data_IF_417631358814
#
_entry.id   IF_417631358814
#
_cell.length_a   1.000
_cell.length_b   1.000
_cell.length_c   1.000
_cell.angle_alpha   90.00
_cell.angle_beta   90.00
_cell.angle_gamma   90.00
#
_symmetry.space_group_name_H-M   'P 1'
#
loop_
_entity.id
_entity.type
_entity.pdbx_description
1 polymer ?
#
# COMPACT_ATOMS: atom_id res chain seq x y z
N UNK A 1 30.48 -13.83 29.19
CA UNK A 1 29.41 -13.67 30.14
C UNK A 1 30.06 -13.22 30.80
N UNK A 2 29.56 -11.52 30.96
CA UNK A 2 29.59 -10.56 32.73
C UNK A 2 28.97 -9.57 32.26
N UNK A 3 27.30 -9.56 32.56
CA UNK A 3 27.03 -8.73 33.93
C UNK A 3 26.70 -7.53 33.52
N UNK A 4 25.07 -7.14 33.41
CA UNK A 4 24.60 -6.08 33.19
C UNK A 4 24.74 -5.59 35.22
N UNK A 5 25.16 -4.56 35.70
CA UNK A 5 24.54 -3.21 36.89
C UNK A 5 24.47 -2.04 36.58
N UNK A 6 23.73 -1.32 36.56
CA UNK A 6 22.72 -0.87 37.47
C UNK A 6 23.23 0.47 37.76
N UNK A 7 22.31 1.80 37.20
CA UNK A 7 22.17 2.71 38.30
C UNK A 7 22.39 3.88 37.49
N UNK A 8 21.07 5.01 37.65
CA UNK A 8 20.08 5.19 38.35
C UNK A 8 19.52 6.61 38.01
N UNK A 9 18.51 7.27 38.40
CA UNK A 9 17.74 8.57 38.56
C UNK A 9 17.58 9.76 37.28
N UNK A 10 16.62 10.00 37.49
CA UNK A 10 16.24 11.27 36.83
C UNK A 10 16.62 12.22 36.06
N UNK A 11 15.25 12.31 35.54
CA UNK A 11 15.01 14.35 35.24
C UNK A 11 15.48 14.28 33.77
N UNK A 12 14.84 14.77 32.75
CA UNK A 12 14.04 15.89 32.13
C UNK A 12 13.26 15.77 31.40
N UNK A 13 12.44 15.55 32.21
CA UNK A 13 10.60 15.88 31.47
C UNK A 13 10.59 17.43 30.81
N UNK A 14 11.16 17.96 29.66
CA UNK A 14 11.18 19.50 29.27
C UNK A 14 11.31 19.23 27.72
N UNK A 15 10.56 18.52 27.11
CA UNK A 15 9.65 18.74 25.44
C UNK A 15 8.57 19.63 25.87
N UNK A 16 9.17 21.15 25.53
CA UNK A 16 8.47 22.27 25.24
C UNK A 16 7.15 21.91 24.00
N UNK A 17 6.38 21.20 24.21
CA UNK A 17 5.56 20.94 23.16
C UNK A 17 4.62 22.19 23.25
N UNK A 18 5.06 23.35 22.92
CA UNK A 18 4.58 24.72 22.66
C UNK A 18 4.04 24.72 21.25
N UNK A 19 4.22 24.22 20.35
CA UNK A 19 3.88 23.95 18.70
C UNK A 19 2.41 23.48 18.22
N UNK A 20 1.86 22.41 19.43
CA UNK A 20 0.79 21.79 19.13
C UNK A 20 -0.35 22.33 19.43
N UNK A 21 -0.79 23.32 18.84
CA UNK A 21 -2.53 23.66 18.57
C UNK A 21 -2.13 24.59 17.74
N UNK A 22 -1.73 24.68 16.56
CA UNK A 22 -2.28 25.51 15.27
C UNK A 22 -2.01 24.38 13.73
N UNK A 23 -1.77 23.23 14.47
CA UNK A 23 -1.39 21.88 13.42
C UNK A 23 -2.93 21.03 13.56
N UNK A 24 -3.83 21.17 13.73
CA UNK A 24 -5.21 20.40 13.89
C UNK A 24 -5.68 21.65 12.64
N UNK A 25 -5.33 21.89 11.96
CA UNK A 25 -6.26 22.91 10.81
C UNK A 25 -5.47 23.60 9.75
N UNK A 26 -4.92 23.16 9.95
CA UNK A 26 -3.84 23.21 8.37
C UNK A 26 -4.23 22.55 7.46
N UNK A 27 -4.54 23.86 6.25
CA UNK A 27 -4.50 23.07 4.76
C UNK A 27 -3.86 22.42 4.09
N UNK A 28 -2.26 22.50 4.76
CA UNK A 28 -1.62 21.73 4.06
C UNK A 28 -1.61 19.91 4.11
N UNK A 29 -1.91 20.07 5.73
CA UNK A 29 -2.37 18.32 6.25
C UNK A 29 -3.74 18.27 5.43
N UNK A 30 -4.30 18.92 5.72
CA UNK A 30 -6.18 18.17 4.67
C UNK A 30 -5.56 18.41 3.05
N UNK A 31 -4.14 18.54 2.22
CA UNK A 31 -3.85 19.10 1.19
C UNK A 31 -3.53 17.39 0.83
N UNK A 32 -1.92 16.72 1.80
CA UNK A 32 -2.16 15.74 1.85
C UNK A 32 -2.65 14.38 2.07
N UNK A 33 -3.69 14.60 2.98
CA UNK A 33 -4.72 13.68 3.05
C UNK A 33 -5.74 13.25 1.66
N UNK A 34 -6.09 14.38 1.47
CA UNK A 34 -6.77 14.39 -0.19
C UNK A 34 -5.80 13.65 -0.90
N UNK A 35 -4.38 13.88 -1.11
CA UNK A 35 -3.26 13.08 -2.18
C UNK A 35 -3.01 11.76 -1.73
N UNK A 36 -3.24 11.51 -0.02
CA UNK A 36 -3.23 9.89 0.05
C UNK A 36 -4.40 9.38 -0.53
N UNK A 37 -5.66 9.90 -0.39
CA UNK A 37 -6.83 9.20 -0.76
C UNK A 37 -6.95 8.80 -2.23
N UNK A 38 -6.30 10.06 -3.09
CA UNK A 38 -6.51 10.13 -4.54
C UNK A 38 -5.53 8.65 -4.78
N UNK A 39 -4.27 8.47 -3.98
CA UNK A 39 -3.64 7.15 -4.65
C UNK A 39 -3.99 6.05 -4.34
N UNK A 40 -4.62 5.93 -3.42
CA UNK A 40 -5.30 4.82 -2.39
C UNK A 40 -6.20 4.40 -3.51
N UNK A 41 -7.38 5.38 -3.97
CA UNK A 41 -8.16 5.05 -4.90
C UNK A 41 -7.59 4.57 -6.38
N UNK A 42 -6.32 4.68 -6.91
CA UNK A 42 -5.53 5.05 -7.54
C UNK A 42 -5.16 3.74 -7.53
N UNK A 43 -4.74 2.69 -6.64
CA UNK A 43 -4.37 1.66 -6.29
C UNK A 43 -5.15 0.42 -6.48
N UNK A 44 -6.91 0.82 -5.92
CA UNK A 44 -7.99 0.22 -6.13
C UNK A 44 -8.35 0.07 -7.63
N UNK A 45 -8.08 0.98 -8.45
CA UNK A 45 -8.42 1.50 -9.68
C UNK A 45 -7.42 0.46 -10.64
N UNK A 46 -6.12 -0.14 -9.98
CA UNK A 46 -5.44 -0.48 -11.12
C UNK A 46 -5.78 -2.14 -10.40
N UNK A 47 -6.08 -2.48 -9.44
CA UNK A 47 -6.19 -3.99 -9.10
C UNK A 47 -7.53 -4.52 -9.66
N UNK A 48 -8.91 -3.43 -9.24
CA UNK A 48 -9.97 -3.81 -10.27
C UNK A 48 -9.90 -4.01 -11.82
N UNK A 49 -8.82 -3.28 -12.45
CA UNK A 49 -8.81 -3.79 -13.88
C UNK A 49 -8.09 -4.84 -13.92
N UNK A 50 -7.15 -4.88 -13.74
CA UNK A 50 -6.31 -6.04 -13.84
C UNK A 50 -7.15 -6.93 -13.40
N UNK A 51 -8.05 -7.41 -12.38
CA UNK A 51 -8.73 -8.39 -12.29
C UNK A 51 -9.22 -9.00 -13.33
N UNK A 52 -9.96 -7.62 -13.51
CA UNK A 52 -11.16 -8.20 -14.74
C UNK A 52 -10.65 -8.47 -15.64
N UNK A 53 -9.48 -8.44 -16.29
CA UNK A 53 -8.17 -8.45 -17.48
C UNK A 53 -7.82 -9.75 -16.83
N UNK A 54 -7.63 -10.28 -16.08
CA UNK A 54 -7.40 -11.84 -15.69
C UNK A 54 -8.38 -12.31 -15.50
N UNK A 55 -9.63 -12.23 -15.54
CA UNK A 55 -10.82 -13.05 -15.57
C UNK A 55 -11.32 -13.34 -16.62
N UNK A 56 -11.26 -11.98 -17.44
CA UNK A 56 -11.62 -12.22 -19.03
C UNK A 56 -10.44 -13.26 -19.41
N UNK A 57 -9.87 -13.59 -19.16
CA UNK A 57 -8.69 -14.41 -19.55
C UNK A 57 -9.14 -15.86 -19.35
N UNK A 58 -9.06 -15.98 -18.04
CA UNK A 58 -9.56 -17.06 -17.16
C UNK A 58 -10.55 -17.52 -18.11
N UNK A 59 -11.64 -16.61 -18.07
CA UNK A 59 -13.12 -17.34 -19.23
C UNK A 59 -13.21 -17.56 -20.37
N UNK A 60 -11.55 -17.03 -21.20
CA UNK A 60 -11.12 -17.82 -22.21
C UNK A 60 -10.63 -19.19 -22.11
N UNK A 61 -9.70 -19.32 -21.23
CA UNK A 61 -9.28 -20.06 -20.67
C UNK A 61 -10.26 -21.45 -21.08
N UNK A 62 -10.88 -21.11 -19.73
CA UNK A 62 -12.33 -22.11 -19.62
C UNK A 62 -12.69 -22.43 -21.22
N UNK A 63 -12.75 -22.00 -22.37
CA UNK A 63 -12.95 -22.84 -23.14
C UNK A 63 -12.04 -23.59 -24.42
N UNK A 64 -10.38 -23.57 -23.57
CA UNK A 64 -9.52 -24.60 -24.03
C UNK A 64 -9.36 -25.98 -23.27
N UNK A 65 -8.09 -26.47 -23.38
CA UNK A 65 -8.04 -27.61 -22.94
C UNK A 65 -6.57 -28.02 -22.83
N UNK A 66 -6.00 -28.52 -22.11
CA UNK A 66 -4.37 -28.99 -21.90
C UNK A 66 -3.78 -27.49 -21.96
N UNK A 67 -2.22 -27.50 -22.56
CA UNK A 67 -1.24 -26.91 -22.22
C UNK A 67 -1.81 -25.73 -22.89
N UNK A 68 -2.62 -25.57 -24.04
CA UNK A 68 -2.74 -23.64 -24.33
C UNK A 68 -3.84 -23.13 -22.96
N UNK A 69 -4.92 -23.96 -21.95
CA UNK A 69 -5.69 -23.77 -21.14
C UNK A 69 -4.45 -23.24 -19.98
N UNK A 70 -3.40 -23.64 -19.89
CA UNK A 70 -3.14 -24.02 -18.85
C UNK A 70 -1.75 -22.62 -19.16
N UNK A 71 -1.53 -22.23 -20.13
CA UNK A 71 -0.47 -21.09 -20.89
C UNK A 71 -1.07 -19.88 -20.59
N UNK A 72 -2.92 -19.99 -20.80
CA UNK A 72 -3.76 -18.83 -20.83
C UNK A 72 -3.82 -18.25 -18.67
N UNK A 73 -4.25 -19.54 -18.39
CA UNK A 73 -4.14 -19.40 -17.10
C UNK A 73 -2.61 -18.70 -16.02
N UNK A 74 -1.71 -19.38 -16.42
CA UNK A 74 -0.51 -18.51 -16.03
C UNK A 74 -0.30 -17.27 -16.44
N UNK A 75 -0.89 -16.57 -17.68
CA UNK A 75 -0.87 -15.18 -18.49
C UNK A 75 -1.85 -14.54 -17.13
N UNK A 76 -2.90 -14.92 -16.98
CA UNK A 76 -3.90 -14.18 -16.30
C UNK A 76 -3.13 -14.03 -15.42
N UNK A 77 -2.58 -14.89 -14.51
CA UNK A 77 -2.18 -14.94 -13.21
C UNK A 77 -1.10 -14.24 -12.67
N UNK A 78 0.37 -14.03 -13.90
CA UNK A 78 1.15 -13.38 -14.40
C UNK A 78 0.16 -11.46 -14.30
N UNK A 79 -0.96 -11.20 -15.12
CA UNK A 79 -1.19 -9.66 -15.11
C UNK A 79 -1.57 -9.83 -13.70
N UNK A 80 -2.50 -10.15 -12.70
CA UNK A 80 -3.01 -9.88 -11.78
C UNK A 80 -1.53 -9.65 -10.56
N UNK A 81 -0.61 -10.53 -10.96
CA UNK A 81 0.42 -10.53 -9.97
C UNK A 81 0.71 -9.12 -9.55
N UNK A 82 1.24 -8.67 -11.52
CA UNK A 82 1.62 -7.35 -11.78
C UNK A 82 1.03 -6.20 -11.45
N UNK A 83 -0.11 -6.61 -11.92
CA UNK A 83 -1.36 -5.24 -10.70
C UNK A 83 -1.08 -5.38 -9.38
N UNK A 84 -1.38 -6.24 -8.55
CA UNK A 84 -1.11 -6.25 -7.08
C UNK A 84 0.41 -6.24 -6.88
N UNK A 85 1.23 -5.80 -7.54
CA UNK A 85 2.42 -4.83 -7.44
C UNK A 85 2.74 -3.72 -7.38
N UNK A 86 2.03 -3.20 -8.66
CA UNK A 86 1.90 -2.13 -9.03
C UNK A 86 0.78 -1.10 -7.94
N UNK A 87 -0.16 -1.50 -7.53
CA UNK A 87 -1.37 -1.43 -6.06
C UNK A 87 -0.48 -1.31 -5.13
N UNK A 88 0.19 -2.17 -4.70
CA UNK A 88 1.13 -2.13 -3.04
C UNK A 88 1.96 -1.00 -3.32
N UNK A 89 3.12 -0.81 -4.91
CA UNK A 89 3.56 0.51 -4.83
C UNK A 89 2.82 1.72 -4.89
N UNK A 90 2.03 1.45 -4.95
CA UNK A 90 0.74 3.05 -4.95
C UNK A 90 0.52 3.10 -3.66
N UNK A 91 0.11 2.46 -2.74
CA UNK A 91 0.14 2.17 -1.81
C UNK A 91 0.97 2.40 -0.59
N UNK A 92 1.95 2.15 -0.63
CA UNK A 92 3.11 2.31 -0.19
C UNK A 92 3.12 4.13 -0.55
N UNK A 93 3.14 4.21 -1.36
CA UNK A 93 2.95 5.99 -1.63
C UNK A 93 2.23 7.02 -1.06
N UNK A 94 1.16 6.28 -0.55
CA UNK A 94 -0.29 6.44 0.04
C UNK A 94 0.34 6.55 1.54
N UNK A 95 0.71 5.76 2.01
CA UNK A 95 0.90 5.59 3.43
C UNK A 95 2.35 6.93 3.76
N UNK A 96 3.41 6.87 3.02
CA UNK A 96 4.40 7.71 3.22
C UNK A 96 3.88 9.12 3.13
N UNK A 97 2.58 10.03 2.91
CA UNK A 97 1.56 10.48 3.25
C UNK A 97 0.93 11.16 3.69
N UNK A 98 0.70 9.78 4.39
CA UNK A 98 -0.89 9.67 5.57
C UNK A 98 0.13 9.76 7.06
#
# INVERSE_FOLDING_TARGET
MKRIKTTGAAMLLAATATLGLAACNDPADDAMEQQADALEDQADMVEDNTEQEAEAMEQQADEMDGAAQDAMNEKAEAIREAGENKADAIEEQADQMD
#
